data_IF_871863515265
#
_entry.id   IF_871863515265
#
_cell.length_a   1.000
_cell.length_b   1.000
_cell.length_c   1.000
_cell.angle_alpha   90.00
_cell.angle_beta   90.00
_cell.angle_gamma   90.00
#
_symmetry.space_group_name_H-M   'P 1'
#
loop_
_entity.id
_entity.type
_entity.pdbx_description
1 polymer ?
#
# COMPACT_ATOMS: atom_id res chain seq x y z
N UNK A 1 33.01 -52.27 6.93
CA UNK A 1 32.77 -51.41 5.34
C UNK A 1 31.38 -50.64 5.22
N UNK A 2 30.36 -51.55 6.36
CA UNK A 2 28.91 -51.00 6.43
C UNK A 2 28.53 -50.16 7.07
N UNK A 3 29.55 -50.06 8.25
CA UNK A 3 29.50 -48.62 9.51
C UNK A 3 30.15 -47.41 8.96
N UNK A 4 31.05 -47.02 7.97
CA UNK A 4 31.33 -46.21 7.09
C UNK A 4 30.63 -45.48 6.48
N UNK A 5 29.78 -46.28 5.88
CA UNK A 5 28.68 -45.63 5.09
C UNK A 5 27.34 -44.71 5.91
N UNK A 6 27.26 -45.68 6.53
CA UNK A 6 26.32 -45.16 7.90
C UNK A 6 26.36 -43.47 8.16
N UNK A 7 27.68 -43.20 8.65
CA UNK A 7 28.25 -42.00 9.07
C UNK A 7 28.17 -40.91 7.86
N UNK A 8 28.32 -41.29 6.98
CA UNK A 8 27.55 -40.27 5.66
C UNK A 8 26.39 -39.84 5.31
N UNK A 9 25.89 -41.05 5.92
CA UNK A 9 24.39 -40.27 5.38
C UNK A 9 23.65 -39.84 6.63
N UNK A 10 24.71 -39.22 7.93
CA UNK A 10 23.75 -38.37 9.06
C UNK A 10 24.28 -37.41 8.78
N UNK A 11 25.16 -37.09 7.76
CA UNK A 11 26.30 -35.75 7.53
C UNK A 11 25.39 -34.69 6.85
N UNK A 12 24.53 -35.01 5.81
CA UNK A 12 23.75 -34.15 5.08
C UNK A 12 22.62 -33.30 5.82
N UNK A 13 22.04 -33.33 6.34
CA UNK A 13 20.52 -33.05 7.25
C UNK A 13 21.06 -31.26 7.39
N UNK A 14 22.38 -31.09 8.04
CA UNK A 14 22.99 -30.21 8.40
C UNK A 14 23.37 -28.95 7.95
N UNK A 15 23.32 -28.93 6.19
CA UNK A 15 23.98 -28.39 5.54
C UNK A 15 22.54 -27.04 4.60
N UNK A 16 21.26 -27.91 5.04
CA UNK A 16 19.71 -26.96 5.14
C UNK A 16 19.13 -26.07 5.27
N UNK A 17 20.12 -25.62 6.42
CA UNK A 17 19.21 -24.99 7.34
C UNK A 17 19.99 -23.46 7.34
N UNK A 18 21.09 -22.93 6.47
CA UNK A 18 21.63 -21.49 6.65
C UNK A 18 20.85 -20.89 4.98
N UNK A 19 19.46 -20.45 4.54
CA UNK A 19 18.87 -20.35 4.03
C UNK A 19 18.95 -18.75 4.32
N UNK A 20 19.42 -18.16 3.97
CA UNK A 20 19.68 -16.29 4.71
C UNK A 20 18.27 -15.71 3.82
N UNK A 21 17.23 -15.68 4.66
CA UNK A 21 16.43 -15.12 4.01
C UNK A 21 16.92 -13.84 3.24
N UNK A 22 16.49 -13.83 2.08
CA UNK A 22 16.92 -12.56 1.39
C UNK A 22 16.06 -11.46 1.95
N UNK A 23 16.34 -10.10 2.02
CA UNK A 23 15.33 -9.39 2.46
C UNK A 23 14.32 -8.99 1.10
N UNK A 24 13.37 -9.20 1.55
CA UNK A 24 12.74 -8.85 0.43
C UNK A 24 12.54 -7.21 0.47
N UNK A 25 12.27 -6.81 -0.38
CA UNK A 25 12.17 -5.10 -0.50
C UNK A 25 10.56 -4.28 -1.31
N UNK A 26 9.75 -4.02 -0.88
CA UNK A 26 8.79 -3.32 -0.83
C UNK A 26 8.39 -1.85 -1.19
N UNK A 27 8.34 -1.58 -2.73
CA UNK A 27 7.76 -0.44 -2.60
C UNK A 27 5.95 0.18 -2.11
N UNK A 28 5.82 1.05 -1.58
CA UNK A 28 4.30 1.37 -1.04
C UNK A 28 3.67 2.78 -1.50
N UNK A 29 2.64 2.44 -1.83
CA UNK A 29 1.43 3.81 -1.76
C UNK A 29 0.32 3.87 -0.54
N UNK A 30 0.15 5.30 -0.47
CA UNK A 30 -0.94 5.64 0.08
C UNK A 30 -1.66 6.12 -0.59
N UNK A 31 -3.16 4.96 -0.39
CA UNK A 31 -4.30 5.19 -1.25
C UNK A 31 -5.07 6.34 -0.21
N UNK A 32 -5.69 7.30 -0.71
CA UNK A 32 -6.72 8.20 -0.22
C UNK A 32 -8.15 7.96 -0.80
N UNK A 33 -8.74 8.11 -0.64
CA UNK A 33 -9.96 8.33 -0.60
C UNK A 33 -11.36 9.80 -1.09
N UNK A 34 -11.69 9.86 -1.81
CA UNK A 34 -12.73 10.95 -1.97
C UNK A 34 -13.89 10.74 -2.46
N UNK A 35 -14.95 11.41 -2.44
CA UNK A 35 -17.08 11.08 -3.24
C UNK A 35 -17.79 10.47 -2.43
N UNK A 36 -18.86 10.12 -2.81
CA UNK A 36 -20.24 9.49 -1.77
C UNK A 36 -20.64 8.33 -2.95
N UNK A 37 -21.27 7.20 -2.26
CA UNK A 37 -21.84 6.27 -2.97
C UNK A 37 -22.68 6.72 -3.76
N UNK A 38 -23.17 7.88 -3.83
CA UNK A 38 -24.52 7.99 -4.77
C UNK A 38 -23.81 8.98 -6.21
N UNK A 39 -24.28 8.38 -6.77
CA UNK A 39 -24.14 8.99 -8.38
C UNK A 39 -22.92 9.06 -8.93
N UNK A 40 -21.87 10.11 -8.19
CA UNK A 40 -20.49 10.24 -8.21
C UNK A 40 -19.23 8.78 -8.61
N UNK A 41 -19.91 8.06 -7.76
CA UNK A 41 -18.59 7.38 -7.36
C UNK A 41 -17.79 7.53 -6.99
N UNK A 42 -16.25 6.58 -6.34
CA UNK A 42 -15.52 7.07 -5.55
C UNK A 42 -14.11 7.37 -6.49
N UNK A 43 -13.57 8.43 -6.20
CA UNK A 43 -12.35 9.36 -6.15
C UNK A 43 -11.26 8.57 -5.56
N UNK A 44 -9.95 8.45 -6.37
CA UNK A 44 -9.01 7.57 -5.36
C UNK A 44 -7.43 8.31 -5.78
N UNK A 45 -6.47 9.06 -5.28
CA UNK A 45 -5.79 9.42 -5.07
C UNK A 45 -4.44 8.70 -4.78
N UNK A 46 -3.33 8.84 -5.28
CA UNK A 46 -2.53 7.91 -5.09
C UNK A 46 -1.04 8.70 -4.41
N UNK A 47 -0.64 8.60 -3.15
CA UNK A 47 0.90 8.86 -2.67
C UNK A 47 1.55 8.01 -3.24
N UNK A 48 2.33 8.11 -4.34
CA UNK A 48 3.69 7.21 -4.82
C UNK A 48 5.11 7.52 -4.29
N UNK A 49 5.10 8.43 -3.03
CA UNK A 49 6.32 9.02 -2.34
C UNK A 49 7.07 9.82 -3.41
N UNK A 50 6.88 10.37 -4.48
CA UNK A 50 6.72 11.19 -5.07
C UNK A 50 6.04 12.45 -5.31
N UNK A 51 4.73 12.02 -6.28
CA UNK A 51 3.70 12.50 -6.47
C UNK A 51 2.28 12.63 -5.85
N UNK A 52 1.41 13.13 -5.36
CA UNK A 52 -0.07 12.44 -4.95
C UNK A 52 -0.82 12.87 -6.38
N UNK A 53 -1.67 12.15 -6.51
CA UNK A 53 -2.14 12.08 -8.16
C UNK A 53 -3.30 11.44 -8.09
N UNK A 54 -4.11 11.68 -8.90
CA UNK A 54 -5.85 10.97 -8.89
C UNK A 54 -5.50 9.63 -9.43
N UNK A 55 -5.52 8.84 -9.32
CA UNK A 55 -5.60 7.47 -10.41
C UNK A 55 -6.27 7.46 -11.50
N UNK A 56 -5.44 6.89 -12.65
CA UNK A 56 -5.82 7.30 -13.92
C UNK A 56 -5.49 5.84 -14.68
N UNK A 57 -6.34 5.35 -15.42
CA UNK A 57 -6.46 4.37 -16.30
C UNK A 57 -4.88 4.41 -17.73
N UNK A 58 -4.89 3.21 -18.45
CA UNK A 58 -3.51 3.60 -19.36
C UNK A 58 -3.79 4.51 -20.29
N UNK A 59 -5.31 4.71 -20.27
CA UNK A 59 -4.86 5.99 -21.50
C UNK A 59 -4.84 7.32 -20.41
N UNK A 60 -4.61 7.75 -19.13
CA UNK A 60 -4.48 8.55 -18.66
C UNK A 60 -5.84 9.20 -18.41
N UNK A 61 -7.02 8.80 -18.12
CA UNK A 61 -8.35 9.07 -17.83
C UNK A 61 -8.46 8.80 -16.47
N UNK A 62 -8.93 9.75 -15.72
CA UNK A 62 -9.22 9.81 -14.12
C UNK A 62 -10.56 8.25 -13.93
N UNK A 63 -9.77 7.64 -13.09
CA UNK A 63 -10.97 6.60 -12.68
C UNK A 63 -11.57 6.96 -11.13
N UNK A 64 -12.99 6.46 -11.75
CA UNK A 64 -13.63 6.33 -10.64
C UNK A 64 -13.99 4.76 -10.71
N UNK A 65 -14.49 4.58 -9.21
CA UNK A 65 -15.24 3.31 -8.67
C UNK A 65 -16.28 3.53 -8.04
N UNK A 66 -17.11 2.44 -8.23
CA UNK A 66 -18.45 2.12 -7.99
C UNK A 66 -18.54 2.35 -6.31
N UNK A 67 -17.63 1.37 -5.83
CA UNK A 67 -17.34 1.70 -4.27
C UNK A 67 -15.41 1.12 -3.66
N UNK A 68 -15.29 1.31 -2.79
CA UNK A 68 -13.93 1.25 -2.12
C UNK A 68 -13.67 -0.30 -2.56
N UNK A 69 -14.33 -1.04 -2.52
CA UNK A 69 -13.93 -2.82 -2.75
C UNK A 69 -13.35 -2.68 -4.21
N UNK A 70 -13.98 -2.25 -5.11
CA UNK A 70 -13.97 -1.94 -6.15
C UNK A 70 -12.90 -1.26 -6.48
N UNK A 71 -12.11 -0.21 -6.09
CA UNK A 71 -10.63 0.25 -6.05
C UNK A 71 -9.80 -0.97 -5.51
N UNK A 72 -10.38 -1.50 -4.29
CA UNK A 72 -9.20 -2.62 -4.24
C UNK A 72 -8.93 -3.71 -4.53
N UNK A 73 -10.02 -4.05 -5.51
CA UNK A 73 -9.65 -5.19 -6.64
C UNK A 73 -8.91 -4.82 -7.74
N UNK A 74 -9.43 -3.81 -8.16
CA UNK A 74 -8.24 -2.96 -9.02
C UNK A 74 -6.85 -3.13 -8.86
N UNK A 75 -6.66 -2.22 -7.86
CA UNK A 75 -4.49 -2.22 -6.92
C UNK A 75 -4.45 -3.82 -7.21
N UNK A 76 -5.44 -4.45 -6.30
CA UNK A 76 -4.65 -6.07 -6.09
C UNK A 76 -4.54 -6.56 -7.73
N UNK A 77 -5.01 -6.37 -8.79
CA UNK A 77 -4.90 -6.86 -10.13
C UNK A 77 -3.59 -6.47 -10.73
N UNK A 78 -3.48 -5.01 -10.40
CA UNK A 78 -2.06 -4.74 -10.53
C UNK A 78 -0.53 -4.86 -9.79
N UNK A 79 -0.83 -5.90 -8.60
CA UNK A 79 0.03 -6.65 -7.98
C UNK A 79 -0.08 -5.38 -6.54
N UNK A 80 -0.06 -5.17 -6.03
CA UNK A 80 -0.86 -4.25 -5.09
C UNK A 80 -1.53 -4.78 -3.76
N UNK A 81 -0.89 -5.23 -2.43
CA UNK A 81 -1.20 -5.84 -1.69
C UNK A 81 -1.65 -5.01 -0.14
N UNK A 82 -2.92 -4.58 0.30
CA UNK A 82 -3.34 -3.79 1.77
C UNK A 82 -2.39 -4.29 2.60
N UNK A 83 -1.48 -3.31 3.28
CA UNK A 83 -0.58 -3.75 4.98
C UNK A 83 -1.93 -3.20 5.72
N UNK A 84 -2.22 -2.14 5.48
CA UNK A 84 -3.08 -1.33 6.76
C UNK A 84 -3.85 -0.27 6.04
N UNK A 85 -5.13 -0.22 6.98
CA UNK A 85 -5.93 0.51 6.88
C UNK A 85 -6.50 1.49 8.02
N UNK A 86 -6.62 2.92 7.76
CA UNK A 86 -7.38 4.12 8.84
C UNK A 86 -7.47 4.97 8.58
N UNK A 87 -8.40 5.61 9.11
CA UNK A 87 -8.68 7.21 9.30
C UNK A 87 -7.75 8.47 10.11
N UNK A 88 -8.50 9.38 9.42
CA UNK A 88 -7.97 10.56 10.42
C UNK A 88 -9.34 11.44 10.26
N UNK A 89 -10.02 12.09 11.49
CA UNK A 89 -10.98 12.92 11.40
C UNK A 89 -10.44 14.43 11.74
N UNK A 90 -10.96 15.19 11.27
CA UNK A 90 -10.56 16.69 11.56
C UNK A 90 -12.12 17.13 11.49
N UNK A 91 -12.00 18.01 13.31
CA UNK A 91 -13.47 18.28 13.22
C UNK A 91 -13.07 20.18 13.49
N UNK A 92 -13.88 21.33 12.75
CA UNK A 92 -14.56 22.25 13.07
C UNK A 92 -15.56 22.69 13.83
N UNK A 93 -15.42 23.36 14.87
CA UNK A 93 -16.74 24.05 15.57
C UNK A 93 -16.57 25.39 15.21
N UNK A 94 -17.33 25.96 14.95
CA UNK A 94 -17.70 27.38 15.02
C UNK A 94 -19.25 27.64 16.29
N UNK A 95 -19.11 28.45 17.03
CA UNK A 95 -20.51 28.74 17.52
C UNK A 95 -20.29 30.39 18.04
N UNK A 96 -21.30 30.67 17.39
CA UNK A 96 -21.80 31.85 17.86
C UNK A 96 -23.26 31.70 18.31
N UNK A 97 -23.28 33.05 19.04
CA UNK A 97 -24.45 33.51 20.09
C UNK A 97 -25.47 31.95 20.42
N UNK A 98 -24.54 31.21 20.91
CA UNK A 98 -25.25 29.49 21.78
C UNK A 98 -25.50 28.59 20.15
N UNK A 99 -25.15 28.88 19.74
CA UNK A 99 -25.93 28.06 18.24
C UNK A 99 -24.43 28.14 17.78
N UNK A 100 -23.95 26.29 17.67
CA UNK A 100 -22.68 25.35 17.31
C UNK A 100 -23.01 25.13 16.22
N UNK A 101 -22.43 25.03 15.29
CA UNK A 101 -22.84 24.23 14.15
C UNK A 101 -21.32 23.20 14.07
N UNK A 102 -21.10 22.44 14.25
CA UNK A 102 -19.89 21.20 14.19
C UNK A 102 -19.73 20.51 12.70
N UNK A 103 -18.26 20.40 12.16
CA UNK A 103 -18.21 19.69 10.75
C UNK A 103 -17.24 18.92 10.88
N UNK A 104 -17.23 17.91 10.84
CA UNK A 104 -16.42 16.58 10.72
C UNK A 104 -16.24 16.14 9.73
N UNK A 105 -14.64 16.27 8.69
CA UNK A 105 -14.19 15.38 7.86
C UNK A 105 -13.47 14.21 7.74
N UNK A 106 -14.12 13.26 7.71
CA UNK A 106 -12.97 11.78 7.67
C UNK A 106 -12.11 11.52 6.44
N UNK A 107 -10.91 11.12 6.45
CA UNK A 107 -10.20 10.80 5.34
C UNK A 107 -9.92 9.89 5.97
N UNK A 108 -9.88 8.67 5.02
CA UNK A 108 -9.61 7.23 5.05
C UNK A 108 -8.38 7.57 4.30
N UNK A 109 -7.99 6.25 4.50
CA UNK A 109 -6.20 6.19 3.57
C UNK A 109 -6.36 4.65 3.67
N UNK A 110 -5.40 4.00 2.62
CA UNK A 110 -4.89 2.75 2.48
C UNK A 110 -3.57 2.51 2.63
N UNK A 111 -2.31 1.57 3.20
CA UNK A 111 -1.12 1.54 2.90
C UNK A 111 -0.94 0.45 1.79
N UNK A 112 -0.43 0.46 0.91
CA UNK A 112 -0.80 -0.88 -0.05
C UNK A 112 0.74 -0.70 -0.12
N UNK A 113 1.58 -2.10 -0.71
CA UNK A 113 2.41 -2.75 -1.18
C UNK A 113 3.11 -3.57 -1.70
N UNK A 114 3.78 -3.01 -3.06
CA UNK A 114 3.69 -3.65 -4.07
C UNK A 114 5.53 -4.63 -3.67
N UNK A 115 5.90 -5.92 -4.00
CA UNK A 115 7.32 -6.53 -4.09
C UNK A 115 7.93 -5.91 -4.84
N UNK A 116 9.15 -5.61 -4.82
CA UNK A 116 10.17 -5.13 -5.67
C UNK A 116 11.44 -5.83 -5.74
N UNK A 117 12.39 -5.27 -6.82
CA UNK A 117 13.89 -5.21 -6.87
C UNK A 117 14.59 -4.68 -5.84
N UNK A 118 15.59 -4.41 -4.82
CA UNK A 118 16.59 -3.88 -4.12
C UNK A 118 16.64 -2.20 -5.17
N UNK A 119 17.11 -2.95 -6.61
CA UNK A 119 17.07 -1.39 -7.24
C UNK A 119 15.95 -0.35 -7.70
N UNK A 120 14.87 -0.66 -7.83
CA UNK A 120 13.56 0.20 -7.57
C UNK A 120 13.33 0.48 -6.51
N UNK A 121 13.88 -0.29 -5.60
CA UNK A 121 13.48 0.51 -4.32
C UNK A 121 14.19 1.59 -4.05
N UNK A 122 15.37 1.05 -4.50
CA UNK A 122 16.52 2.62 -3.83
C UNK A 122 16.52 3.55 -5.16
N UNK A 123 15.85 3.50 -5.81
CA UNK A 123 14.98 4.34 -6.93
C UNK A 123 13.95 5.31 -6.46
N UNK A 124 13.33 4.72 -5.84
CA UNK A 124 11.70 4.65 -5.15
C UNK A 124 12.09 5.89 -4.40
N UNK A 125 13.07 5.74 -3.05
CA UNK A 125 13.54 6.37 -1.79
C UNK A 125 13.90 7.55 -2.43
N UNK A 126 15.07 7.45 -3.72
CA UNK A 126 15.72 8.99 -4.00
C UNK A 126 14.83 9.80 -4.61
N UNK A 127 13.68 9.41 -5.44
CA UNK A 127 12.67 10.46 -5.93
C UNK A 127 11.84 10.96 -5.15
N UNK A 128 11.87 10.42 -3.62
CA UNK A 128 11.26 10.39 -2.63
C UNK A 128 11.43 11.94 -1.97
N UNK A 129 12.95 11.70 -1.97
CA UNK A 129 13.92 13.01 -1.26
C UNK A 129 13.62 14.56 -2.22
N UNK A 130 13.05 15.40 -1.31
CA UNK A 130 13.79 16.85 -1.68
C UNK A 130 15.09 17.47 -1.48
N UNK A 131 15.98 17.50 -2.84
CA UNK A 131 17.16 18.16 -2.79
C UNK A 131 16.70 19.39 -2.83
#
# INVERSE_FOLDING_TARGET
>A
MKKLLLLILISFPLLASAQTKEKQYYIYNIITFSGSLKKEGFKVDIDDGKTIERLKDSKGNKMKFNTPAAALMYLYSLGWELCVNGSTTSGSGVSINGTGSTSSNTTSYWIMRKPCTKEEFDKAVENGIVK
#
